data_IF_395810553422
#
_entry.id   IF_395810553422
#
_cell.length_a   1.000
_cell.length_b   1.000
_cell.length_c   1.000
_cell.angle_alpha   90.00
_cell.angle_beta   90.00
_cell.angle_gamma   90.00
#
_symmetry.space_group_name_H-M   'P 1'
#
loop_
_entity.id
_entity.type
_entity.pdbx_description
1 polymer ?
#
# COMPACT_ATOMS: atom_id res chain seq x y z
N UNK A 1 31.56 -1.81 -0.85
CA UNK A 1 29.36 -1.70 -0.85
C UNK A 1 29.46 -1.80 -2.79
N UNK A 2 30.15 -0.93 -3.32
CA UNK A 2 30.22 -0.58 -4.66
C UNK A 2 29.78 -2.07 -5.26
N UNK A 3 30.54 -3.48 -5.26
CA UNK A 3 30.76 -4.22 -5.37
C UNK A 3 29.57 -5.04 -5.12
N UNK A 4 28.94 -5.19 -4.21
CA UNK A 4 27.80 -5.77 -3.70
C UNK A 4 26.80 -5.61 -4.62
N UNK A 5 26.59 -4.61 -5.43
CA UNK A 5 24.91 -4.15 -5.97
C UNK A 5 25.57 -5.15 -7.45
N UNK A 6 26.95 -5.08 -7.86
CA UNK A 6 26.59 -5.76 -9.70
C UNK A 6 26.25 -7.36 -9.11
N UNK A 7 26.75 -7.79 -8.13
CA UNK A 7 26.08 -8.97 -7.48
C UNK A 7 24.99 -9.40 -7.69
N UNK A 8 24.03 -8.57 -7.32
CA UNK A 8 23.32 -8.27 -7.24
C UNK A 8 22.30 -8.54 -8.10
N UNK A 9 22.19 -7.34 -8.81
CA UNK A 9 22.05 -7.31 -10.27
C UNK A 9 22.13 -8.46 -11.42
N UNK A 10 23.58 -9.02 -11.03
CA UNK A 10 23.96 -10.51 -11.67
C UNK A 10 22.58 -11.22 -11.56
N UNK A 11 22.62 -11.67 -10.26
CA UNK A 11 21.66 -12.82 -9.62
C UNK A 11 20.21 -12.25 -10.14
N UNK A 12 19.76 -11.04 -10.26
CA UNK A 12 18.51 -11.09 -11.25
C UNK A 12 18.32 -11.50 -12.35
N UNK A 13 18.98 -11.09 -13.39
CA UNK A 13 19.36 -10.98 -14.71
C UNK A 13 19.59 -12.72 -15.08
N UNK A 14 19.62 -13.82 -14.26
CA UNK A 14 19.71 -14.81 -14.66
C UNK A 14 18.42 -15.90 -14.46
N UNK A 15 17.13 -15.16 -13.79
CA UNK A 15 15.82 -15.50 -13.95
C UNK A 15 15.25 -15.56 -15.36
N UNK A 16 15.95 -14.70 -15.60
CA UNK A 16 14.92 -14.60 -16.99
C UNK A 16 14.58 -15.50 -18.39
N UNK A 17 15.72 -16.46 -18.08
CA UNK A 17 15.74 -17.66 -19.10
C UNK A 17 15.27 -19.25 -18.71
N UNK A 18 14.23 -19.01 -18.35
CA UNK A 18 13.39 -20.47 -17.80
C UNK A 18 12.21 -20.47 -18.74
N UNK A 19 11.62 -20.88 -19.95
CA UNK A 19 10.61 -21.74 -20.59
C UNK A 19 10.02 -20.90 -21.03
N UNK A 20 10.58 -20.91 -22.77
CA UNK A 20 9.34 -20.98 -23.76
C UNK A 20 9.39 -22.45 -24.27
N UNK A 21 8.10 -22.98 -23.75
CA UNK A 21 7.81 -24.19 -24.63
C UNK A 21 7.33 -24.26 -26.21
N UNK A 22 8.69 -24.57 -26.92
CA UNK A 22 7.91 -24.18 -28.24
C UNK A 22 6.54 -25.03 -28.59
N UNK A 23 5.44 -24.37 -29.34
CA UNK A 23 3.91 -25.21 -29.32
C UNK A 23 4.26 -25.48 -30.83
N UNK A 24 4.42 -26.52 -31.36
CA UNK A 24 4.39 -26.98 -32.80
C UNK A 24 2.84 -26.78 -33.38
N UNK A 25 2.67 -26.00 -34.03
CA UNK A 25 1.26 -26.33 -35.04
C UNK A 25 0.92 -27.21 -35.53
N UNK A 26 0.02 -27.87 -34.95
CA UNK A 26 -0.77 -28.73 -35.65
C UNK A 26 -2.36 -28.45 -35.34
N UNK A 27 -2.38 -27.86 -36.26
CA UNK A 27 -4.18 -27.35 -36.26
C UNK A 27 -4.94 -28.62 -35.89
N UNK A 28 -5.46 -28.32 -35.04
CA UNK A 28 -6.89 -29.52 -34.36
C UNK A 28 -7.57 -28.43 -33.79
N UNK A 29 -8.78 -28.22 -34.27
CA UNK A 29 -9.97 -27.08 -33.30
C UNK A 29 -10.64 -27.67 -32.30
N UNK A 30 -9.56 -27.85 -31.01
CA UNK A 30 -10.15 -27.93 -30.06
C UNK A 30 -8.95 -26.91 -29.11
N UNK A 31 -9.77 -26.37 -28.39
CA UNK A 31 -9.08 -25.25 -27.64
C UNK A 31 -8.79 -26.09 -26.03
N UNK A 32 -7.61 -27.16 -26.13
CA UNK A 32 -7.05 -26.58 -24.48
C UNK A 32 -7.00 -25.64 -23.93
N UNK A 33 -8.52 -25.55 -23.05
CA UNK A 33 -8.39 -25.08 -21.97
C UNK A 33 -7.51 -25.12 -20.99
N UNK A 34 -6.36 -24.10 -20.63
CA UNK A 34 -5.45 -23.98 -20.07
C UNK A 34 -5.94 -24.01 -18.55
N UNK A 35 -5.67 -25.17 -18.08
CA UNK A 35 -6.30 -25.63 -16.76
C UNK A 35 -5.09 -24.84 -15.84
N UNK A 36 -3.85 -24.13 -16.31
CA UNK A 36 -2.92 -23.68 -14.92
C UNK A 36 -2.96 -22.18 -15.24
N UNK A 37 -4.05 -21.44 -15.97
CA UNK A 37 -4.48 -20.27 -15.75
C UNK A 37 -3.81 -19.11 -14.45
N UNK A 38 -3.15 -18.24 -14.53
CA UNK A 38 -2.71 -17.34 -13.56
C UNK A 38 -3.13 -16.60 -13.39
N UNK A 39 -4.52 -15.47 -12.71
CA UNK A 39 -4.92 -14.26 -12.87
C UNK A 39 -3.95 -13.30 -11.75
N UNK A 40 -3.89 -12.24 -11.86
CA UNK A 40 -4.07 -11.13 -11.35
C UNK A 40 -2.69 -10.94 -10.40
N UNK A 41 -1.52 -11.21 -11.35
CA UNK A 41 -0.07 -11.13 -10.90
C UNK A 41 0.61 -9.58 -11.02
N UNK A 42 -0.04 -8.44 -11.38
CA UNK A 42 0.03 -7.00 -11.10
C UNK A 42 -0.86 -6.75 -10.56
N UNK A 43 -0.88 -5.44 -9.42
CA UNK A 43 -1.92 -4.28 -9.10
C UNK A 43 -1.25 -3.59 -8.74
N UNK A 44 -2.54 -2.22 -8.90
CA UNK A 44 -2.51 -0.61 -8.48
C UNK A 44 -3.13 -0.53 -7.93
N UNK A 45 -3.38 0.10 -6.73
CA UNK A 45 -4.55 0.82 -6.23
C UNK A 45 -4.24 2.67 -5.67
N UNK A 46 -5.10 3.11 -5.98
CA UNK A 46 -5.89 4.40 -5.73
C UNK A 46 -6.92 4.16 -4.29
N UNK A 47 -6.29 5.11 -2.90
CA UNK A 47 -6.92 5.03 -2.23
C UNK A 47 -7.32 6.66 -1.66
N UNK A 48 -7.97 6.77 -0.93
CA UNK A 48 -8.43 7.90 -0.11
C UNK A 48 -8.27 7.37 1.25
N UNK A 49 -6.92 8.27 1.98
CA UNK A 49 -6.87 8.22 2.91
C UNK A 49 -7.32 9.03 4.58
N UNK A 50 -7.41 7.93 5.14
CA UNK A 50 -8.06 8.22 6.56
C UNK A 50 -7.25 8.33 7.54
N UNK A 51 -7.07 9.68 8.56
CA UNK A 51 -6.92 9.06 10.27
C UNK A 51 -7.99 9.07 11.05
N UNK A 52 -7.89 8.28 11.76
CA UNK A 52 -8.92 7.60 12.76
C UNK A 52 -8.07 7.95 14.16
N UNK A 53 -9.25 7.94 15.28
CA UNK A 53 -8.18 8.25 16.50
C UNK A 53 -7.56 9.32 16.64
N UNK A 54 -7.44 10.79 16.22
CA UNK A 54 -7.16 12.04 15.97
C UNK A 54 -7.11 12.84 17.64
N UNK A 55 -6.57 12.90 18.25
CA UNK A 55 -6.90 13.30 19.44
C UNK A 55 -7.30 14.76 19.61
N UNK A 56 -8.04 15.15 20.20
CA UNK A 56 -9.15 16.32 20.08
C UNK A 56 -8.71 17.72 19.43
N UNK A 57 -9.13 18.63 18.84
CA UNK A 57 -8.88 19.40 17.92
C UNK A 57 -8.06 18.89 17.08
N UNK A 58 -7.97 17.72 16.29
CA UNK A 58 -7.17 17.51 15.35
C UNK A 58 -7.71 16.66 14.20
N UNK A 59 -7.86 17.52 13.03
CA UNK A 59 -8.27 17.41 12.14
C UNK A 59 -8.10 17.29 10.59
N UNK A 60 -8.49 16.44 9.54
CA UNK A 60 -8.13 16.38 8.16
C UNK A 60 -8.65 17.34 7.54
N UNK A 61 -7.98 18.47 6.59
CA UNK A 61 -8.64 18.65 5.89
C UNK A 61 -8.34 18.51 3.89
N UNK A 62 -9.19 18.12 3.09
CA UNK A 62 -8.42 18.32 1.97
C UNK A 62 -8.09 17.34 1.77
N UNK A 63 -7.62 16.19 0.26
CA UNK A 63 -7.65 15.38 -0.17
C UNK A 63 -6.39 14.81 -0.02
N UNK A 64 -6.44 13.67 1.11
CA UNK A 64 -5.33 12.77 1.66
C UNK A 64 -5.33 11.45 0.62
N UNK A 65 -4.59 11.24 -0.04
CA UNK A 65 -4.38 10.01 -1.14
C UNK A 65 -3.21 8.94 -0.65
N UNK A 66 -3.52 8.09 -1.42
CA UNK A 66 -2.32 6.79 -1.38
C UNK A 66 -2.43 6.32 -3.04
N UNK A 67 -1.29 6.26 -3.50
CA UNK A 67 -1.40 5.35 -4.58
C UNK A 67 -0.18 3.76 -4.11
N UNK A 68 -0.34 2.91 -5.05
CA UNK A 68 0.46 1.45 -4.49
C UNK A 68 0.08 1.02 -5.78
N UNK A 69 1.28 0.10 -5.93
CA UNK A 69 1.74 -0.29 -7.14
C UNK A 69 2.44 -1.85 -6.78
N UNK A 70 2.29 -2.87 -7.34
CA UNK A 70 2.92 -4.37 -6.69
C UNK A 70 2.37 -5.55 -7.60
N UNK A 71 3.22 -6.59 -7.31
CA UNK A 71 2.88 -8.13 -7.72
C UNK A 71 2.83 -8.82 -6.77
N UNK A 72 1.70 -10.09 -7.37
CA UNK A 72 1.03 -10.64 -6.19
C UNK A 72 1.32 -11.97 -6.59
N UNK A 73 1.76 -13.16 -5.99
CA UNK A 73 2.07 -14.81 -6.24
C UNK A 73 0.77 -15.54 -6.01
N UNK A 74 -0.03 -15.82 -7.35
CA UNK A 74 -1.40 -16.23 -6.65
C UNK A 74 -1.40 -17.96 -6.43
N UNK A 75 -1.82 -18.66 -5.57
CA UNK A 75 -1.26 -19.72 -5.31
C UNK A 75 -2.39 -20.32 -4.95
N UNK A 76 -3.22 -21.69 -6.29
CA UNK A 76 -4.37 -21.96 -6.04
C UNK A 76 -4.55 -23.30 -4.93
N UNK A 77 -5.42 -23.05 -4.24
CA UNK A 77 -5.64 -24.32 -2.84
C UNK A 77 -6.50 -25.21 -3.05
N UNK A 78 -6.97 -24.88 -4.49
CA UNK A 78 -8.29 -25.84 -5.14
C UNK A 78 -8.14 -26.81 -6.35
N UNK A 79 -8.40 -27.92 -6.57
CA UNK A 79 -8.76 -28.10 -8.07
C UNK A 79 -9.20 -26.90 -9.01
N UNK A 80 -10.38 -26.13 -8.42
CA UNK A 80 -10.92 -25.28 -9.15
C UNK A 80 -10.26 -23.71 -9.25
N UNK A 81 -9.25 -23.99 -8.82
CA UNK A 81 -8.48 -22.75 -8.50
C UNK A 81 -9.37 -21.29 -8.50
N UNK A 82 -10.59 -21.48 -7.47
CA UNK A 82 -11.56 -20.09 -7.17
C UNK A 82 -11.11 -20.23 -6.21
N UNK A 83 -10.30 -20.94 -5.47
CA UNK A 83 -9.76 -20.19 -4.06
C UNK A 83 -7.92 -20.73 -3.80
N UNK A 84 -7.89 -19.59 -3.25
CA UNK A 84 -5.96 -19.64 -3.54
C UNK A 84 -5.41 -18.58 -2.29
N UNK A 85 -3.69 -18.83 -1.91
CA UNK A 85 -3.46 -17.29 -1.11
C UNK A 85 -2.26 -17.23 -1.87
N UNK A 86 -2.05 -15.43 -1.84
CA UNK A 86 -2.04 -14.43 -2.86
C UNK A 86 -0.35 -13.80 -1.51
N UNK A 87 0.59 -13.93 -2.05
CA UNK A 87 2.04 -13.34 -1.24
C UNK A 87 2.45 -12.49 -2.58
N UNK A 88 2.65 -11.38 -2.09
CA UNK A 88 2.77 -10.42 -2.65
C UNK A 88 4.25 -9.81 -2.05
N UNK A 89 4.35 -8.55 -3.63
CA UNK A 89 5.34 -7.04 -2.71
C UNK A 89 5.03 -6.13 -3.65
N UNK A 90 4.79 -5.08 -2.67
CA UNK A 90 4.56 -3.52 -3.32
C UNK A 90 5.30 -2.43 -2.93
N UNK A 91 4.81 -1.19 -3.54
CA UNK A 91 5.35 0.37 -3.25
C UNK A 91 4.02 0.67 -2.98
N UNK A 92 4.55 1.85 -2.27
CA UNK A 92 3.06 2.49 -2.00
C UNK A 92 4.16 3.76 -1.50
N UNK A 93 3.47 4.67 -2.06
CA UNK A 93 3.26 6.66 -1.25
C UNK A 93 1.56 7.13 -0.92
N UNK A 94 2.06 7.85 0.07
CA UNK A 94 0.89 8.35 0.70
C UNK A 94 1.07 9.42 1.45
N UNK A 95 -0.56 10.23 1.07
CA UNK A 95 -0.50 11.52 1.60
C UNK A 95 -1.47 11.52 2.66
N UNK A 96 -1.20 12.57 4.04
CA UNK A 96 -2.03 12.64 5.13
C UNK A 96 -1.99 14.57 5.09
N UNK A 97 -2.97 14.70 4.72
CA UNK A 97 -3.64 16.37 4.49
C UNK A 97 -3.87 16.63 6.77
N UNK A 98 -3.37 17.38 7.54
CA UNK A 98 -4.19 17.35 8.74
C UNK A 98 -3.62 18.95 9.42
N UNK A 99 -3.88 18.98 10.65
CA UNK A 99 -3.69 20.43 11.30
C UNK A 99 -2.85 19.75 11.68
N UNK A 100 -2.03 19.17 12.63
CA UNK A 100 -0.45 18.89 13.15
C UNK A 100 0.28 19.44 12.55
N UNK A 101 1.14 20.68 12.80
CA UNK A 101 2.24 21.23 12.46
C UNK A 101 3.59 20.36 13.29
N UNK A 102 4.65 19.83 12.42
CA UNK A 102 5.90 19.79 13.25
C UNK A 102 6.61 20.10 12.88
N UNK A 103 7.40 20.98 13.85
CA UNK A 103 8.72 21.72 13.65
C UNK A 103 9.88 21.05 14.16
N UNK A 104 11.01 21.93 14.09
CA UNK A 104 12.36 21.29 15.09
C UNK A 104 12.77 22.54 15.61
N UNK A 105 12.97 22.35 17.16
CA UNK A 105 13.52 23.69 17.85
C UNK A 105 14.46 22.82 18.56
N UNK A 106 15.78 23.78 18.84
CA UNK A 106 16.80 22.93 19.69
C UNK A 106 16.94 21.63 19.92
N UNK A 107 17.01 20.53 18.68
CA UNK A 107 17.30 19.32 18.52
C UNK A 107 16.35 18.47 18.32
N UNK A 108 14.89 19.16 19.35
CA UNK A 108 13.64 18.44 19.32
C UNK A 108 12.48 18.77 18.49
N UNK A 109 11.80 17.56 18.02
CA UNK A 109 10.49 17.78 17.78
C UNK A 109 9.32 18.52 18.05
N UNK A 110 8.29 19.60 18.01
CA UNK A 110 7.24 20.05 18.40
C UNK A 110 6.32 19.41 17.97
N UNK A 111 5.08 19.51 19.01
CA UNK A 111 4.10 18.92 17.89
C UNK A 111 2.72 19.65 18.07
N UNK A 112 2.01 20.40 17.10
CA UNK A 112 1.32 21.72 17.65
C UNK A 112 -0.05 21.41 16.96
N UNK A 113 -0.92 21.64 17.34
CA UNK A 113 -1.96 21.84 16.78
C UNK A 113 -2.71 23.09 15.97
N UNK A 114 -2.68 23.38 14.87
CA UNK A 114 -2.84 24.89 14.08
C UNK A 114 -3.91 25.26 13.90
N UNK A 115 -3.94 26.39 13.77
CA UNK A 115 -5.79 26.30 12.55
C UNK A 115 -5.51 26.36 11.63
N UNK A 116 -6.14 25.56 10.68
CA UNK A 116 -6.32 25.27 9.45
C UNK A 116 -6.74 26.61 8.10
N UNK A 117 -6.61 27.66 8.84
CA UNK A 117 -6.65 28.70 8.07
C UNK A 117 -5.31 29.43 8.02
N UNK A 118 -4.41 29.21 9.00
CA UNK A 118 -3.28 29.52 9.05
C UNK A 118 -2.15 29.11 8.20
N UNK A 119 -2.34 27.93 7.54
CA UNK A 119 -1.80 27.31 6.87
C UNK A 119 -2.21 27.25 5.21
N UNK A 120 -1.57 27.33 4.33
CA UNK A 120 -1.99 27.00 3.09
C UNK A 120 -1.89 25.21 2.25
N UNK A 121 -0.64 24.97 3.52
CA UNK A 121 -0.42 23.39 3.17
C UNK A 121 0.13 22.95 4.68
N UNK A 122 -0.47 21.97 5.01
CA UNK A 122 0.11 20.74 5.74
C UNK A 122 -0.12 19.16 5.88
N UNK A 123 0.86 18.68 5.50
CA UNK A 123 0.82 17.64 4.73
C UNK A 123 2.12 16.55 4.96
N UNK A 124 1.43 15.15 5.74
CA UNK A 124 2.25 14.38 5.94
C UNK A 124 2.45 13.00 4.91
N UNK A 125 3.67 12.74 4.34
CA UNK A 125 3.53 11.60 3.60
C UNK A 125 5.37 10.60 3.67
N UNK A 126 4.56 9.25 3.05
CA UNK A 126 5.07 8.22 2.97
C UNK A 126 5.66 7.55 1.90
N UNK A 127 6.65 7.07 1.88
CA UNK A 127 6.54 5.86 0.76
C UNK A 127 7.34 4.62 1.65
N UNK A 128 6.66 3.50 0.67
CA UNK A 128 6.33 2.14 1.90
C UNK A 128 6.80 1.16 0.78
N UNK A 129 7.96 -0.05 1.27
CA UNK A 129 7.68 -1.60 0.24
C UNK A 129 6.63 -1.93 1.33
N UNK A 130 5.77 -3.14 0.89
CA UNK A 130 4.45 -3.35 1.26
C UNK A 130 4.61 -5.11 0.70
N UNK A 131 3.89 -5.83 2.17
CA UNK A 131 4.04 -7.15 1.70
C UNK A 131 2.75 -7.99 2.09
N UNK A 132 1.77 -7.68 1.18
CA UNK A 132 0.38 -8.41 0.93
C UNK A 132 0.66 -10.13 1.46
N UNK A 133 -0.42 -10.47 2.02
CA UNK A 133 -0.67 -11.61 2.46
C UNK A 133 -2.26 -11.73 1.76
N UNK A 134 -2.48 -12.87 1.39
CA UNK A 134 -4.37 -12.40 1.07
C UNK A 134 -4.85 -13.79 0.50
N UNK A 135 -6.01 -14.09 1.54
CA UNK A 135 -6.82 -15.59 1.31
C UNK A 135 -7.81 -15.17 0.12
N UNK A 136 -8.01 -16.07 -1.01
CA UNK A 136 -8.36 -15.43 -2.59
C UNK A 136 -9.49 -16.57 -2.77
N UNK A 137 -10.74 -15.75 -3.07
CA UNK A 137 -12.08 -16.36 -3.41
C UNK A 137 -12.31 -15.34 -4.53
N UNK A 138 -12.60 -16.36 -5.64
CA UNK A 138 -13.60 -15.64 -6.92
C UNK A 138 -13.98 -16.55 -7.56
N UNK A 139 -15.01 -15.89 -8.04
CA UNK A 139 -15.70 -17.09 -9.17
C UNK A 139 -15.71 -17.58 -10.85
N UNK A 140 -14.23 -17.14 -11.15
CA UNK A 140 -13.66 -17.76 -12.05
C UNK A 140 -13.73 -18.84 -12.46
N UNK A 141 -14.04 -19.10 -14.09
CA UNK A 141 -13.68 -20.50 -14.07
C UNK A 141 -12.61 -20.13 -15.63
N UNK A 142 -12.04 -21.72 -15.85
CA UNK A 142 -11.32 -21.50 -17.48
C UNK A 142 -11.69 -20.73 -18.26
N UNK A 143 -12.92 -20.53 -18.40
CA UNK A 143 -13.40 -19.92 -19.83
C UNK A 143 -14.39 -18.44 -19.49
N UNK A 144 -14.35 -18.26 -18.38
CA UNK A 144 -15.12 -17.00 -17.92
C UNK A 144 -13.86 -15.89 -17.20
N UNK A 145 -13.51 -14.76 -18.15
CA UNK A 145 -12.94 -13.64 -17.67
C UNK A 145 -13.12 -12.20 -16.78
N UNK A 146 -14.97 -12.33 -16.19
CA UNK A 146 -15.31 -11.65 -15.94
C UNK A 146 -16.15 -12.04 -14.67
N UNK A 147 -15.66 -11.81 -13.39
CA UNK A 147 -15.87 -12.93 -12.10
C UNK A 147 -15.99 -11.70 -10.89
N UNK A 148 -16.39 -12.16 -9.89
CA UNK A 148 -16.80 -11.91 -8.65
C UNK A 148 -15.13 -12.20 -7.99
N UNK A 149 -14.47 -10.99 -7.24
CA UNK A 149 -13.62 -11.60 -6.27
C UNK A 149 -13.63 -11.07 -5.27
N UNK A 150 -13.08 -11.78 -3.81
CA UNK A 150 -13.15 -11.13 -2.82
C UNK A 150 -11.77 -12.15 -1.72
N UNK A 151 -10.83 -10.92 -2.00
CA UNK A 151 -9.62 -10.75 -1.06
C UNK A 151 -9.46 -10.51 -0.09
N UNK A 152 -9.23 -11.23 0.98
CA UNK A 152 -8.92 -10.93 2.45
C UNK A 152 -7.63 -11.24 3.03
N UNK A 153 -7.11 -10.13 4.12
CA UNK A 153 -5.51 -10.87 4.06
C UNK A 153 -5.24 -9.69 5.38
N UNK A 154 -3.89 -10.14 5.53
CA UNK A 154 -2.90 -8.77 6.28
C UNK A 154 -1.98 -8.13 5.24
N UNK A 155 -1.16 -7.27 5.75
CA UNK A 155 -0.45 -6.54 4.79
C UNK A 155 0.60 -5.88 6.00
N UNK A 156 1.87 -6.01 5.43
CA UNK A 156 2.69 -5.65 6.16
C UNK A 156 3.76 -4.38 5.80
N UNK A 157 4.25 -3.47 6.51
CA UNK A 157 4.60 -2.34 5.52
C UNK A 157 6.02 -1.87 5.82
N UNK A 158 7.13 -1.06 5.47
CA UNK A 158 8.02 -0.84 6.07
C UNK A 158 7.91 0.31 5.44
N UNK A 159 8.07 2.18 5.98
CA UNK A 159 8.38 3.01 5.36
C UNK A 159 10.24 3.57 5.20
N UNK A 160 10.27 3.80 4.42
CA UNK A 160 11.27 3.74 3.40
C UNK A 160 11.85 5.20 3.43
N UNK A 161 10.86 6.04 3.23
CA UNK A 161 11.11 7.36 3.35
C UNK A 161 9.74 8.12 3.96
N UNK A 162 10.32 9.41 4.00
CA UNK A 162 8.83 10.10 5.18
C UNK A 162 9.21 11.44 5.04
N UNK A 163 8.18 12.34 4.90
CA UNK A 163 8.08 13.93 4.74
C UNK A 163 6.54 14.63 5.34
N UNK A 164 7.68 15.12 6.53
CA UNK A 164 6.42 16.67 6.59
C UNK A 164 6.30 17.50 6.36
N UNK A 165 5.78 18.39 5.71
CA UNK A 165 5.96 19.71 5.54
C UNK A 165 4.57 20.32 5.51
N UNK A 166 5.01 21.85 6.11
CA UNK A 166 3.89 23.13 6.88
C UNK A 166 4.34 24.05 5.98
N UNK A 167 3.35 24.65 5.28
CA UNK A 167 3.57 25.89 4.45
C UNK A 167 2.16 27.14 5.07
N UNK A 168 3.01 28.33 6.06
CA UNK A 168 2.02 29.02 6.50
C UNK A 168 2.67 30.29 6.98
N UNK A 169 2.38 31.38 7.11
CA UNK A 169 2.62 33.08 7.15
C UNK A 169 3.73 33.05 6.43
N UNK A 170 4.02 33.13 5.32
CA UNK A 170 5.29 32.89 4.78
C UNK A 170 6.74 32.06 4.95
N UNK A 171 6.49 31.09 5.54
CA UNK A 171 7.03 30.23 6.11
C UNK A 171 6.98 29.03 5.34
N UNK A 172 7.82 28.19 5.42
CA UNK A 172 7.88 26.92 4.61
C UNK A 172 8.71 25.59 4.99
N UNK A 173 8.26 24.76 6.59
CA UNK A 173 8.94 23.64 7.21
C UNK A 173 8.90 22.59 6.26
N UNK A 174 9.94 21.80 6.46
CA UNK A 174 10.38 20.44 5.63
C UNK A 174 11.48 19.67 6.64
N UNK A 175 10.24 18.68 6.98
CA UNK A 175 11.13 17.48 7.58
C UNK A 175 11.11 16.41 7.28
N UNK A 176 12.48 15.67 7.04
CA UNK A 176 12.65 14.58 6.20
C UNK A 176 13.02 13.35 7.18
N UNK A 177 12.94 11.97 7.15
CA UNK A 177 12.54 11.29 7.69
C UNK A 177 12.42 11.47 9.18
N UNK A 178 11.55 11.79 9.58
CA UNK A 178 11.03 12.25 11.34
C UNK A 178 11.11 10.85 12.10
N UNK A 179 11.93 10.67 13.01
CA UNK A 179 12.57 9.58 13.76
C UNK A 179 11.25 9.13 14.74
N UNK A 180 10.40 9.97 15.19
CA UNK A 180 9.54 9.60 15.80
C UNK A 180 8.00 9.02 15.01
N UNK A 181 8.24 8.50 13.48
CA UNK A 181 7.19 7.91 13.10
C UNK A 181 7.65 6.37 12.84
N UNK A 182 6.38 5.40 13.72
CA UNK A 182 6.65 4.18 13.85
C UNK A 182 6.78 3.46 12.35
N UNK A 183 7.87 2.62 11.80
CA UNK A 183 8.14 2.52 10.45
C UNK A 183 8.16 1.18 10.11
N UNK A 184 7.43 0.60 10.69
CA UNK A 184 6.95 -1.24 10.29
C UNK A 184 4.73 -1.05 10.49
N UNK A 185 4.64 -1.28 9.70
CA UNK A 185 3.15 -0.84 9.39
C UNK A 185 2.82 -2.31 9.20
N UNK A 186 1.07 -2.53 9.95
CA UNK A 186 0.83 -4.02 9.44
C UNK A 186 -1.12 -3.37 9.57
N UNK A 187 -1.91 -4.18 9.13
CA UNK A 187 -2.97 -3.81 8.96
C UNK A 187 -3.76 -5.34 8.47
N UNK A 188 -5.26 -5.14 8.55
CA UNK A 188 -5.88 -5.85 7.87
C UNK A 188 -6.28 -5.42 6.30
N UNK A 189 -6.70 -6.18 5.28
CA UNK A 189 -7.10 -5.58 3.60
C UNK A 189 -8.35 -6.59 3.43
N UNK A 190 -8.96 -5.75 2.99
CA UNK A 190 -10.19 -6.60 1.96
C UNK A 190 -10.02 -5.75 0.80
N UNK A 191 -10.26 -7.01 -0.14
CA UNK A 191 -10.66 -6.48 -1.64
C UNK A 191 -12.00 -7.06 -1.88
N UNK A 192 -13.13 -6.27 -2.59
CA UNK A 192 -14.21 -6.76 -2.97
C UNK A 192 -14.54 -6.20 -4.47
N UNK A 193 -15.33 -7.10 -5.42
CA UNK A 193 -15.39 -6.54 -6.69
C UNK A 193 -15.41 -7.30 -7.82
N UNK A 194 -16.32 -6.88 -8.76
CA UNK A 194 -16.40 -7.48 -10.12
C UNK A 194 -15.24 -7.33 -11.43
N UNK A 195 -14.77 -8.44 -12.28
CA UNK A 195 -13.48 -7.81 -13.34
C UNK A 195 -12.37 -6.51 -12.56
N UNK A 196 -12.91 -5.68 -13.63
CA UNK A 196 -11.17 -4.72 -13.13
C UNK A 196 -11.67 -3.64 -11.67
N UNK A 197 -13.21 -3.76 -11.76
CA UNK A 197 -13.23 -3.00 -10.09
C UNK A 197 -13.25 -3.68 -8.97
N UNK A 198 -12.30 -3.16 -8.16
CA UNK A 198 -12.60 -4.03 -6.89
C UNK A 198 -12.31 -2.79 -5.49
N UNK A 199 -12.91 -2.62 -5.22
CA UNK A 199 -13.48 -1.73 -3.85
C UNK A 199 -12.30 -2.04 -3.12
N UNK A 200 -11.21 -1.43 -2.10
CA UNK A 200 -10.02 -2.14 -1.46
C UNK A 200 -10.47 -1.11 -0.33
N UNK A 201 -10.36 -1.74 0.95
CA UNK A 201 -10.39 -1.01 2.43
C UNK A 201 -8.97 -1.89 3.10
N UNK A 202 -8.22 -0.98 3.62
CA UNK A 202 -6.82 -1.22 4.65
C UNK A 202 -7.22 -0.56 5.58
N UNK A 203 -7.41 -1.54 7.04
CA UNK A 203 -7.50 -0.92 8.37
C UNK A 203 -6.04 -1.08 9.32
N UNK A 204 -5.60 -0.24 9.47
CA UNK A 204 -4.30 0.26 9.84
C UNK A 204 -4.21 -0.59 11.52
N UNK A 205 -3.32 -1.12 11.69
CA UNK A 205 -3.38 -2.17 13.62
C UNK A 205 -2.52 -1.20 14.03
N UNK A 206 -1.69 -0.08 14.01
CA UNK A 206 -0.62 0.19 14.92
C UNK A 206 -0.80 1.62 14.47
N UNK A 207 -0.33 2.61 15.73
CA UNK A 207 -0.73 4.15 15.38
C UNK A 207 0.67 4.27 14.27
N UNK A 208 0.37 6.32 14.46
CA UNK A 208 1.18 6.25 12.91
C UNK A 208 2.62 7.01 13.60
N UNK A 209 2.54 7.15 14.64
CA UNK A 209 3.54 7.75 15.58
C UNK A 209 4.15 6.96 16.63
N UNK A 210 5.23 6.35 16.68
CA UNK A 210 5.51 5.87 18.20
C UNK A 210 5.15 6.82 19.45
N UNK A 211 5.14 5.92 20.48
CA UNK A 211 4.53 6.14 22.11
C UNK A 211 5.75 7.54 22.15
N UNK A 212 6.64 7.88 22.05
CA UNK A 212 7.10 9.52 22.12
C UNK A 212 6.42 11.04 21.57
N UNK A 213 5.86 10.80 20.70
CA UNK A 213 4.65 11.85 20.68
C UNK A 213 3.60 11.70 21.04
N UNK A 214 3.30 13.14 21.90
CA UNK A 214 2.73 13.73 22.99
C UNK A 214 1.87 15.05 22.06
N UNK A 215 1.10 15.11 21.93
CA UNK A 215 -0.38 16.09 21.94
C UNK A 215 -1.18 16.23 22.67
N UNK A 216 -0.76 17.77 22.76
CA UNK A 216 -1.98 18.46 23.59
C UNK A 216 -1.90 17.53 25.64
N UNK A 217 -0.44 16.83 25.22
CA UNK A 217 -0.29 16.28 27.22
C UNK A 217 -0.79 14.77 27.02
N UNK A 218 -1.43 14.48 25.70
CA UNK A 218 -1.86 12.97 25.42
C UNK A 218 -1.24 12.24 24.80
N UNK A 219 -0.86 11.15 24.73
CA UNK A 219 -0.25 10.04 24.03
C UNK A 219 -1.39 9.66 22.12
N UNK A 220 -0.69 9.55 21.69
CA UNK A 220 -1.45 9.59 20.31
C UNK A 220 -1.86 8.19 19.33
N UNK A 221 -2.81 7.75 19.22
CA UNK A 221 -2.87 6.62 18.90
C UNK A 221 -3.77 6.47 17.37
N UNK A 222 -3.06 7.52 17.03
CA UNK A 222 -3.50 7.97 15.11
C UNK A 222 -3.76 6.36 14.47
N UNK A 223 -4.52 6.52 13.60
CA UNK A 223 -4.58 5.22 13.45
C UNK A 223 -4.84 5.28 11.66
N UNK A 224 -4.91 4.21 10.57
CA UNK A 224 -4.69 4.73 9.21
C UNK A 224 -6.24 3.93 9.06
N UNK A 225 -6.87 4.34 8.03
CA UNK A 225 -8.00 3.61 7.43
C UNK A 225 -7.50 4.32 6.14
N UNK A 226 -7.76 3.36 4.60
CA UNK A 226 -7.75 3.61 3.02
C UNK A 226 -8.85 2.82 2.78
N UNK A 227 -9.11 3.45 1.92
CA UNK A 227 -10.51 3.46 1.23
C UNK A 227 -9.93 3.84 -0.49
N UNK A 228 -10.57 2.38 -1.02
CA UNK A 228 -9.75 3.27 -2.55
C UNK A 228 -10.49 1.97 -3.39
N UNK A 229 -9.70 2.04 -4.74
CA UNK A 229 -9.86 0.92 -5.78
C UNK A 229 -8.38 0.30 -6.07
N UNK A 230 -8.76 -1.05 -6.15
CA UNK A 230 -7.45 -2.27 -7.01
C UNK A 230 -8.31 -2.36 -8.26
N UNK A 231 -6.78 -2.50 -8.59
CA UNK A 231 -7.19 -2.88 -9.79
C UNK A 231 -6.02 -4.10 -10.39
N UNK A 232 -6.44 -4.88 -10.67
CA UNK A 232 -5.40 -6.64 -11.07
C UNK A 232 -5.36 -6.42 -12.72
N UNK A 233 -4.17 -6.34 -12.64
CA UNK A 233 -3.44 -6.79 -14.59
C UNK A 233 -2.61 -8.26 -14.27
N UNK A 234 -2.96 -8.71 -15.68
CA UNK A 234 -2.33 -10.13 -15.93
C UNK A 234 -1.07 -9.90 -16.17
#
# INVERSE_FOLDING_TARGET
>A
MRQLHFILIFLFSVQLTISQKEVSETNNSSSIVDNLYKEDQFYFAVSYNLLTNMPENMSQKGFSTGFTLGYIKDIPLNSNRNFGLGIGLGISTNSYNHNLKISKSNGFYNYDLVDLEDFTKNKFSTQLVELPIELRWRTSTPEEYKFWRIYAGVKLGYIVASKAKSKGGGETIKISNLAAIEKLRYGLTLSAGYSTWNVNLYYGLNPIFDDSVIINGEKTDIRIVKIGLKFYIL
#
